data_IF_346244164004
#
_entry.id   IF_346244164004
#
_cell.length_a   1.000
_cell.length_b   1.000
_cell.length_c   1.000
_cell.angle_alpha   90.00
_cell.angle_beta   90.00
_cell.angle_gamma   90.00
#
_symmetry.space_group_name_H-M   'P 1'
#
loop_
_entity.id
_entity.type
_entity.pdbx_description
1 polymer ?
#
# COMPACT_ATOMS: atom_id res chain seq x y z
N UNK A 1 -30.31 -23.73 24.38
CA UNK A 1 -29.12 -22.68 24.51
C UNK A 1 -28.02 -22.86 24.04
N UNK A 2 -27.28 -23.61 23.50
CA UNK A 2 -26.41 -23.30 22.40
C UNK A 2 -26.79 -23.03 20.96
N UNK A 3 -28.19 -23.15 20.47
CA UNK A 3 -28.19 -22.66 19.72
C UNK A 3 -28.26 -21.15 19.35
N UNK A 4 -29.11 -20.46 20.37
CA UNK A 4 -28.71 -19.18 20.80
C UNK A 4 -27.62 -18.54 20.62
N UNK A 5 -26.36 -19.06 21.41
CA UNK A 5 -25.48 -18.48 21.34
C UNK A 5 -24.81 -18.98 20.32
N UNK A 6 -24.83 -19.76 19.21
CA UNK A 6 -24.36 -19.71 17.54
C UNK A 6 -24.79 -18.36 16.93
N UNK A 7 -26.21 -18.41 17.07
CA UNK A 7 -26.90 -17.28 16.31
C UNK A 7 -26.37 -15.99 16.84
N UNK A 8 -25.95 -15.86 18.21
CA UNK A 8 -25.74 -14.44 18.71
C UNK A 8 -24.17 -13.92 18.01
N UNK A 9 -23.33 -15.47 18.31
CA UNK A 9 -21.85 -15.12 17.59
C UNK A 9 -21.87 -14.84 15.91
N UNK A 10 -22.62 -15.45 15.31
CA UNK A 10 -23.04 -15.67 14.00
C UNK A 10 -23.50 -14.04 13.00
N UNK A 11 -24.27 -13.17 14.11
CA UNK A 11 -24.46 -12.23 13.99
C UNK A 11 -23.21 -10.93 13.91
N UNK A 12 -22.95 -11.04 15.51
CA UNK A 12 -21.83 -10.62 15.52
C UNK A 12 -20.52 -10.55 14.69
N UNK A 13 -20.23 -11.59 14.13
CA UNK A 13 -19.21 -12.26 13.34
C UNK A 13 -19.09 -12.01 11.63
N UNK A 14 -20.80 -11.25 11.32
CA UNK A 14 -21.46 -10.98 10.27
C UNK A 14 -21.48 -9.32 10.46
N UNK A 15 -21.44 -8.71 11.33
CA UNK A 15 -21.26 -7.33 12.05
C UNK A 15 -19.95 -6.85 11.18
N UNK A 16 -18.89 -7.69 12.03
CA UNK A 16 -17.89 -7.27 11.88
C UNK A 16 -17.05 -7.45 10.58
N UNK A 17 -17.72 -8.39 10.05
CA UNK A 17 -16.94 -9.08 8.56
C UNK A 17 -17.36 -7.75 7.56
N UNK A 18 -19.01 -7.16 8.01
CA UNK A 18 -19.14 -6.19 7.30
C UNK A 18 -18.59 -5.17 6.61
N UNK A 19 -18.27 -4.43 8.30
CA UNK A 19 -17.40 -3.41 8.59
C UNK A 19 -15.72 -3.84 7.84
N UNK A 20 -15.14 -4.91 7.77
CA UNK A 20 -14.23 -5.36 6.88
C UNK A 20 -14.47 -5.18 5.53
N UNK A 21 -15.56 -5.38 5.45
CA UNK A 21 -15.98 -5.47 3.64
C UNK A 21 -15.93 -4.28 3.00
N UNK A 22 -16.73 -3.35 3.61
CA UNK A 22 -16.07 -1.84 3.64
C UNK A 22 -15.45 -0.96 3.93
N UNK A 23 -14.44 -1.46 5.25
CA UNK A 23 -13.19 -1.03 5.19
C UNK A 23 -12.21 -1.45 3.86
N UNK A 24 -12.33 -2.72 3.52
CA UNK A 24 -11.86 -3.27 2.40
C UNK A 24 -12.24 -2.76 0.46
N UNK A 25 -13.07 -2.17 0.77
CA UNK A 25 -13.65 -0.82 -0.40
C UNK A 25 -13.50 0.20 -0.59
N UNK A 26 -13.19 0.92 0.68
CA UNK A 26 -11.83 2.00 0.99
C UNK A 26 -11.15 2.27 1.26
N UNK A 27 -10.64 0.86 1.30
CA UNK A 27 -8.77 0.85 0.77
C UNK A 27 -8.65 0.78 -0.16
N UNK A 28 -9.63 -0.18 -1.19
CA UNK A 28 -9.19 -0.40 -2.62
C UNK A 28 -9.18 1.46 -3.40
N UNK A 29 -10.33 1.91 -2.88
CA UNK A 29 -10.26 3.35 -3.77
C UNK A 29 -9.11 4.57 -3.16
N UNK A 30 -8.48 3.82 -2.29
CA UNK A 30 -7.25 4.45 -1.82
C UNK A 30 -6.13 4.72 -2.31
N UNK A 31 -6.15 3.00 -2.66
CA UNK A 31 -5.02 2.77 -3.48
C UNK A 31 -5.19 2.94 -5.38
N UNK A 32 -6.41 3.00 -5.84
CA UNK A 32 -6.71 3.82 -6.84
C UNK A 32 -6.35 5.29 -7.01
N UNK A 33 -6.80 5.79 -6.32
CA UNK A 33 -6.07 7.51 -6.22
C UNK A 33 -4.82 7.25 -5.98
N UNK A 34 -3.75 6.68 -4.89
CA UNK A 34 -2.38 6.66 -5.19
C UNK A 34 -1.91 6.54 -6.91
N UNK A 35 -2.72 5.44 -7.19
CA UNK A 35 -1.97 4.70 -8.79
C UNK A 35 -2.42 6.13 -9.39
N UNK A 36 -3.40 7.03 -9.84
CA UNK A 36 -3.40 7.92 -10.55
C UNK A 36 -2.72 9.27 -9.86
N UNK A 37 -2.23 9.60 -8.79
CA UNK A 37 -1.21 10.18 -8.30
C UNK A 37 0.23 10.03 -8.47
N UNK A 38 0.89 8.69 -8.67
CA UNK A 38 1.89 8.24 -8.86
C UNK A 38 1.74 8.33 -10.67
N UNK A 39 1.04 7.96 -11.58
CA UNK A 39 0.94 7.68 -12.77
C UNK A 39 0.87 9.52 -13.43
N UNK A 40 -0.13 10.43 -12.62
CA UNK A 40 0.27 11.93 -13.27
C UNK A 40 1.17 12.55 -12.49
N UNK A 41 2.20 12.14 -11.64
CA UNK A 41 3.31 13.23 -10.85
C UNK A 41 2.62 13.88 -10.37
N UNK A 42 1.75 13.53 -9.46
CA UNK A 42 1.20 14.86 -8.10
C UNK A 42 1.80 14.42 -7.14
N UNK A 43 2.69 14.06 -6.92
CA UNK A 43 3.58 13.99 -5.74
C UNK A 43 3.18 14.78 -4.03
N UNK A 44 2.49 15.62 -4.03
CA UNK A 44 2.17 16.58 -3.32
C UNK A 44 1.29 15.83 -2.74
N UNK A 45 0.30 15.52 -3.49
CA UNK A 45 -0.93 14.70 -3.28
C UNK A 45 -0.88 12.81 -2.19
N UNK A 46 0.70 12.50 -2.94
CA UNK A 46 1.38 11.16 -2.32
C UNK A 46 1.66 10.96 -0.79
N UNK A 47 2.16 12.14 -0.09
CA UNK A 47 2.26 12.09 1.62
C UNK A 47 1.26 11.91 2.31
N UNK A 48 0.29 12.78 2.18
CA UNK A 48 -1.30 12.79 2.28
C UNK A 48 -2.00 11.31 2.68
N UNK A 49 -1.50 10.60 1.17
CA UNK A 49 -1.62 9.06 1.34
C UNK A 49 -1.20 7.89 2.10
N UNK A 50 -0.24 8.44 1.75
CA UNK A 50 0.75 7.46 2.62
C UNK A 50 0.48 7.55 4.35
N UNK A 51 -0.02 8.45 5.16
CA UNK A 51 -0.26 8.81 6.17
C UNK A 51 -1.89 7.84 6.67
N UNK A 52 -2.43 7.96 5.71
CA UNK A 52 -3.71 6.91 5.24
C UNK A 52 -2.94 5.41 5.67
N UNK A 53 -2.28 4.89 4.10
CA UNK A 53 -2.16 3.95 4.45
C UNK A 53 -1.69 3.29 5.53
N UNK A 54 -0.66 4.18 6.26
CA UNK A 54 -0.23 3.86 7.41
C UNK A 54 -1.48 3.26 8.91
N UNK A 55 -2.35 4.40 8.81
CA UNK A 55 -3.73 4.56 9.44
C UNK A 55 -4.33 3.05 9.37
N UNK A 56 -4.42 2.68 8.09
CA UNK A 56 -5.01 1.27 7.50
C UNK A 56 -4.54 0.05 8.15
N UNK A 57 -2.83 0.06 7.82
CA UNK A 57 -2.04 -1.26 8.55
C UNK A 57 -1.98 -1.40 10.26
N UNK A 58 -2.64 -0.38 10.78
CA UNK A 58 -2.90 -0.86 12.35
C UNK A 58 -4.19 -0.84 12.52
N UNK A 59 -5.43 -0.52 11.95
CA UNK A 59 -6.59 -0.89 11.62
C UNK A 59 -7.10 -2.20 11.74
N UNK A 60 -6.00 -3.04 10.49
CA UNK A 60 -5.85 -4.19 9.94
C UNK A 60 -5.50 -5.16 11.00
N UNK A 61 -4.53 -4.78 12.16
CA UNK A 61 -4.08 -5.48 12.69
C UNK A 61 -5.11 -5.60 13.96
N UNK A 62 -5.39 -4.33 14.15
CA UNK A 62 -6.81 -4.35 15.28
C UNK A 62 -8.29 -5.01 14.91
N UNK A 63 -8.48 -4.97 13.78
CA UNK A 63 -9.38 -6.18 13.20
C UNK A 63 -9.32 -7.56 13.39
N UNK A 64 -7.54 -8.03 13.04
CA UNK A 64 -7.37 -9.60 13.01
C UNK A 64 -7.24 -9.76 14.57
N UNK A 65 -6.71 -8.88 15.58
CA UNK A 65 -6.94 -9.12 17.39
C UNK A 65 -8.61 -9.37 17.31
N UNK A 66 -9.39 -8.14 16.73
CA UNK A 66 -10.63 -8.75 17.34
C UNK A 66 -11.30 -9.87 16.85
N UNK A 67 -10.82 -10.51 15.95
CA UNK A 67 -11.44 -12.04 14.96
C UNK A 67 -10.39 -13.11 16.03
N UNK A 68 -9.75 -12.75 16.55
CA UNK A 68 -9.00 -13.96 16.95
C UNK A 68 -9.43 -13.79 18.74
N UNK A 69 -9.69 -12.91 19.31
CA UNK A 69 -10.39 -12.98 20.59
C UNK A 69 -12.15 -13.76 20.22
N UNK A 70 -12.35 -13.39 19.56
CA UNK A 70 -14.31 -13.95 19.22
C UNK A 70 -13.93 -15.83 18.77
N UNK A 71 -13.06 -16.02 18.30
CA UNK A 71 -12.25 -16.92 18.08
C UNK A 71 -11.78 -17.89 19.46
N UNK A 72 -10.89 -17.00 19.47
CA UNK A 72 -11.04 -17.71 21.27
C UNK A 72 -11.82 -18.03 22.74
N UNK A 73 -12.86 -17.66 22.87
CA UNK A 73 -13.90 -17.16 23.80
C UNK A 73 -14.82 -18.73 23.79
N UNK A 74 -15.13 -19.14 22.25
CA UNK A 74 -15.70 -20.41 22.38
C UNK A 74 -15.31 -20.74 20.88
N UNK A 75 -14.00 -21.92 20.63
CA UNK A 75 -13.76 -22.12 19.26
C UNK A 75 -15.04 -23.38 18.77
N UNK A 76 -15.47 -23.85 19.60
CA UNK A 76 -16.49 -24.52 18.92
C UNK A 76 -17.48 -24.58 18.18
N UNK A 77 -18.31 -23.15 18.88
CA UNK A 77 -19.36 -22.04 18.34
C UNK A 77 -19.14 -21.08 17.46
N UNK A 78 -17.69 -21.00 17.53
CA UNK A 78 -17.14 -19.97 16.07
C UNK A 78 -16.98 -20.80 14.83
N UNK A 79 -16.57 -22.11 15.26
CA UNK A 79 -16.61 -22.76 14.06
C UNK A 79 -17.61 -22.92 13.61
N UNK A 80 -18.75 -23.17 13.95
CA UNK A 80 -20.29 -23.45 14.19
C UNK A 80 -20.60 -22.07 13.23
N UNK A 81 -20.28 -20.72 13.54
CA UNK A 81 -21.11 -19.88 12.96
C UNK A 81 -20.39 -19.51 11.65
N UNK A 82 -18.80 -19.90 11.84
CA UNK A 82 -18.16 -19.51 10.78
C UNK A 82 -18.50 -20.42 9.84
N UNK A 83 -19.33 -21.74 9.67
CA UNK A 83 -19.98 -22.72 8.35
C UNK A 83 -21.10 -21.76 7.72
N UNK A 84 -21.71 -20.91 8.69
CA UNK A 84 -22.63 -20.37 7.81
C UNK A 84 -22.58 -19.64 6.47
N UNK A 85 -24.17 -19.77 5.58
CA UNK A 85 -23.48 -19.50 3.93
C UNK A 85 -23.72 -18.22 4.01
N UNK A 86 -23.80 -17.45 4.82
CA UNK A 86 -23.67 -15.88 4.94
C UNK A 86 -22.42 -15.46 5.37
N UNK A 87 -21.72 -15.93 6.29
CA UNK A 87 -20.86 -15.93 6.72
C UNK A 87 -19.30 -16.32 5.61
N UNK A 88 -19.61 -17.41 4.52
CA UNK A 88 -18.63 -17.66 4.02
C UNK A 88 -18.64 -16.73 2.57
N UNK A 89 -19.96 -16.27 2.44
CA UNK A 89 -20.25 -15.60 1.10
C UNK A 89 -19.52 -14.05 1.41
N UNK A 90 -19.77 -13.66 2.24
CA UNK A 90 -18.98 -12.33 2.78
C UNK A 90 -17.33 -12.59 2.96
N UNK A 91 -16.95 -13.71 3.41
CA UNK A 91 -15.82 -14.02 3.52
C UNK A 91 -14.74 -13.90 2.13
N UNK A 92 -15.63 -14.69 1.38
CA UNK A 92 -15.67 -14.92 -0.29
C UNK A 92 -15.49 -13.61 -0.79
N UNK A 93 -16.29 -13.10 -0.60
CA UNK A 93 -16.14 -11.14 -1.34
C UNK A 93 -15.25 -10.51 -0.64
N UNK A 94 -14.64 -10.35 0.57
CA UNK A 94 -13.41 -9.90 1.23
C UNK A 94 -12.48 -10.43 0.57
N UNK A 95 -12.10 -11.73 0.51
CA UNK A 95 -10.92 -12.26 -0.24
C UNK A 95 -10.45 -12.12 -1.49
N UNK A 96 -11.64 -12.04 -2.59
CA UNK A 96 -11.91 -11.19 -3.57
C UNK A 96 -11.46 -9.65 -3.73
N UNK A 97 -11.78 -9.08 -2.99
CA UNK A 97 -11.27 -7.35 -2.58
C UNK A 97 -9.58 -7.38 -2.51
N UNK A 98 -9.43 -8.53 -1.16
CA UNK A 98 -8.24 -8.12 -1.13
C UNK A 98 -6.99 -8.33 -2.11
N UNK A 99 -7.43 -9.54 -2.71
CA UNK A 99 -6.70 -10.00 -4.58
C UNK A 99 -6.54 -8.72 -4.84
N UNK A 100 -7.41 -7.57 -5.18
CA UNK A 100 -7.68 -6.42 -6.23
C UNK A 100 -6.72 -5.66 -5.53
N UNK A 101 -7.08 -5.17 -4.40
CA UNK A 101 -6.38 -4.21 -3.83
C UNK A 101 -4.58 -4.75 -3.46
N UNK A 102 -4.07 -6.49 -3.44
CA UNK A 102 -2.84 -6.72 -3.85
C UNK A 102 -2.33 -6.29 -5.15
N UNK A 103 -3.30 -6.35 -6.26
CA UNK A 103 -2.98 -6.01 -7.71
C UNK A 103 -2.58 -4.70 -8.12
N UNK A 104 -3.60 -3.71 -7.41
CA UNK A 104 -3.12 -2.04 -7.24
C UNK A 104 -1.97 -1.62 -6.78
N UNK A 105 -1.56 -2.27 -5.77
CA UNK A 105 -0.19 -2.44 -4.66
C UNK A 105 1.10 -2.92 -5.63
N UNK A 106 0.83 -3.76 -6.18
CA UNK A 106 1.74 -4.17 -7.14
C UNK A 106 1.86 -3.02 -7.86
N UNK A 107 1.18 -2.97 -8.68
CA UNK A 107 1.18 -1.59 -10.28
C UNK A 107 1.23 -0.23 -9.42
N UNK A 108 1.22 0.07 -8.20
CA UNK A 108 1.64 1.22 -7.34
C UNK A 108 3.28 1.11 -6.71
N UNK A 109 4.05 -0.04 -6.74
CA UNK A 109 5.29 -0.13 -6.30
C UNK A 109 5.84 -0.06 -7.64
N UNK A 110 5.60 -0.97 -9.14
CA UNK A 110 5.89 -0.79 -10.24
C UNK A 110 6.19 0.65 -10.76
N UNK A 111 4.92 1.33 -10.35
CA UNK A 111 4.81 3.01 -11.24
C UNK A 111 6.08 3.79 -10.47
N UNK A 112 6.36 3.72 -8.73
CA UNK A 112 7.58 4.41 -7.56
C UNK A 112 8.78 3.89 -8.41
N UNK A 113 8.55 2.04 -8.41
CA UNK A 113 9.90 2.00 -9.08
C UNK A 113 10.50 2.40 -10.22
N UNK A 114 9.96 2.52 -11.35
CA UNK A 114 9.65 3.02 -12.50
C UNK A 114 10.51 4.91 -12.61
N UNK A 115 9.90 5.81 -11.32
CA UNK A 115 9.88 6.72 -11.70
C UNK A 115 11.53 7.07 -10.33
N UNK A 116 11.58 6.13 -9.93
CA UNK A 116 12.71 6.11 -8.91
C UNK A 116 14.02 5.92 -9.78
N UNK A 117 13.85 5.23 -10.70
CA UNK A 117 15.05 4.68 -11.80
C UNK A 117 15.27 5.70 -12.76
N UNK A 118 13.81 6.55 -13.13
CA UNK A 118 14.14 7.55 -13.85
C UNK A 118 15.27 8.90 -13.54
N UNK A 119 14.20 8.62 -12.35
CA UNK A 119 15.10 10.19 -11.44
C UNK A 119 17.10 9.90 -11.13
N UNK A 120 17.45 8.60 -11.33
CA UNK A 120 18.78 8.25 -10.83
C UNK A 120 19.30 8.15 -12.43
N UNK A 121 18.49 7.91 -13.21
CA UNK A 121 19.41 8.12 -14.65
C UNK A 121 19.50 9.62 -14.96
N UNK A 122 18.60 10.37 -14.63
CA UNK A 122 18.69 11.96 -14.63
C UNK A 122 20.28 12.50 -13.80
N UNK A 123 19.88 12.47 -12.72
CA UNK A 123 20.45 12.42 -11.61
C UNK A 123 22.58 12.23 -12.34
N UNK A 124 22.44 10.72 -12.82
CA UNK A 124 24.09 10.53 -12.90
C UNK A 124 24.33 11.32 -14.26
N UNK A 125 23.48 11.42 -15.23
CA UNK A 125 23.43 12.53 -16.35
C UNK A 125 24.22 13.83 -16.27
N UNK A 126 23.43 14.89 -14.76
CA UNK A 126 23.69 15.74 -14.18
C UNK A 126 24.78 15.53 -13.61
N UNK A 127 25.84 14.83 -13.28
CA UNK A 127 26.59 14.31 -12.39
C UNK A 127 28.12 14.39 -13.56
N UNK A 128 27.65 13.79 -14.53
CA UNK A 128 28.41 13.69 -16.02
C UNK A 128 28.62 14.55 -16.41
N UNK A 129 28.00 15.63 -16.62
CA UNK A 129 27.46 16.77 -17.42
C UNK A 129 28.84 17.89 -15.79
N UNK A 130 28.71 17.46 -14.91
CA UNK A 130 29.32 18.62 -13.80
C UNK A 130 30.74 18.49 -13.90
N UNK A 131 31.29 17.05 -13.88
CA UNK A 131 32.56 16.54 -14.32
C UNK A 131 32.99 16.61 -15.75
N UNK A 132 32.43 16.62 -16.59
CA UNK A 132 32.65 17.56 -17.77
C UNK A 132 33.53 18.41 -17.78
N UNK A 133 32.19 19.91 -17.28
CA UNK A 133 32.31 21.16 -16.94
C UNK A 133 33.69 21.22 -15.94
N UNK A 134 34.09 20.95 -15.10
CA UNK A 134 35.01 20.87 -13.76
C UNK A 134 36.15 20.69 -15.04
N UNK A 135 36.14 19.44 -15.28
CA UNK A 135 37.40 19.34 -16.20
C UNK A 135 37.79 20.35 -17.43
N UNK A 136 37.06 21.03 -17.86
CA UNK A 136 37.04 21.54 -19.02
C UNK A 136 37.58 23.11 -18.32
N UNK A 137 37.31 23.52 -17.28
CA UNK A 137 37.81 24.87 -16.52
C UNK A 137 39.23 24.57 -16.22
N UNK A 138 39.59 23.45 -16.07
CA UNK A 138 40.85 22.92 -15.50
C UNK A 138 42.12 23.06 -16.66
N UNK A 139 41.30 22.32 -17.80
CA UNK A 139 42.42 22.37 -19.04
C UNK A 139 42.62 23.51 -19.56
N UNK A 140 41.73 24.55 -19.37
CA UNK A 140 41.72 26.12 -19.93
C UNK A 140 42.93 26.58 -19.17
N UNK A 141 42.64 26.48 -17.72
CA UNK A 141 43.76 27.31 -16.94
C UNK A 141 45.34 26.78 -17.29
N UNK A 142 45.28 26.06 -17.90
CA UNK A 142 46.98 25.19 -17.87
C UNK A 142 47.56 25.74 -19.01
N UNK A 143 46.94 25.74 -20.32
CA UNK A 143 47.38 26.97 -21.33
C UNK A 143 47.70 28.06 -21.81
N UNK A 144 47.27 28.94 -20.45
CA UNK A 144 47.26 30.31 -20.39
C UNK A 144 49.17 30.96 -19.77
N UNK A 145 49.65 29.64 -19.35
CA UNK A 145 51.40 30.31 -18.68
C UNK A 145 51.91 29.40 -19.61
N UNK A 146 52.12 29.39 -20.89
CA UNK A 146 52.97 28.75 -21.64
C UNK A 146 53.62 29.46 -22.51
N UNK A 147 52.83 31.09 -22.99
CA UNK A 147 53.16 32.08 -24.58
C UNK A 147 54.01 33.11 -23.52
N UNK A 148 54.95 32.73 -22.85
CA UNK A 148 55.92 34.21 -23.12
C UNK A 148 57.29 33.72 -22.99
N UNK A 149 57.52 33.23 -24.24
CA UNK A 149 59.49 33.54 -24.16
C UNK A 149 59.99 34.05 -25.50
#
# INVERSE_FOLDING_TARGET
MEYSQVVELEEKLLELLRQEYSFYQSLYLLFDKQRDNLRFERDQKLIDLYHEIEKAEKRIAESEDKIAKLRGENRKIFNLAATSPEVKKLVTSIATLLKKNLALIKENEDFARNKRNRIEEELEQVRNMYDIMAHKEGDNSAKVFDEKS
#
